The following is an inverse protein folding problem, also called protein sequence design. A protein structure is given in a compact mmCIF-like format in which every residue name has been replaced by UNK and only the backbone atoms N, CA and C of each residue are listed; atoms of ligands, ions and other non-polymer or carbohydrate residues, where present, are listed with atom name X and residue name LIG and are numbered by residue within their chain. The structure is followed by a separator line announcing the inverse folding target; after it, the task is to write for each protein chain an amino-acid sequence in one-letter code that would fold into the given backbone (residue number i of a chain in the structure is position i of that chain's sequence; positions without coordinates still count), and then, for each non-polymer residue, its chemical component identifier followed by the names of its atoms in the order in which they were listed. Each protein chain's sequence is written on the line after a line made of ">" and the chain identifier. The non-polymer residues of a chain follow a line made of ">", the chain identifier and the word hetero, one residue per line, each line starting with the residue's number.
data_IF_206464283685
#
_entry.id   IF_206464283685
#
_cell.length_a   1.000
_cell.length_b   1.000
_cell.length_c   1.000
_cell.angle_alpha   90.00
_cell.angle_beta   90.00
_cell.angle_gamma   90.00
#
_symmetry.space_group_name_H-M   'P 1'
#
loop_
_entity.id
_entity.type
_entity.pdbx_description
1 polymer ?
#
# COMPACT_ATOMS: atom_id res chain seq x y z
N UNK A 1 0.92 -9.67 -30.08
CA UNK A 1 2.18 -9.50 -30.66
C UNK A 1 1.94 -9.17 -31.86
N UNK A 2 2.53 -7.53 -32.24
CA UNK A 2 1.82 -6.42 -33.89
C UNK A 2 2.98 -7.10 -34.35
N UNK A 3 2.95 -7.42 -35.41
CA UNK A 3 3.21 -7.71 -37.01
C UNK A 3 4.03 -6.25 -37.37
N UNK A 4 5.31 -5.58 -37.65
CA UNK A 4 5.26 -4.39 -38.40
C UNK A 4 5.47 -5.15 -39.93
N UNK A 5 4.98 -3.81 -40.58
CA UNK A 5 5.36 -4.03 -41.95
C UNK A 5 6.68 -4.19 -42.44
N UNK A 6 7.86 -2.98 -41.15
CA UNK A 6 9.20 -2.54 -41.76
C UNK A 6 9.58 -2.46 -40.62
N UNK A 7 11.28 -2.55 -40.05
CA UNK A 7 11.79 -2.08 -38.91
C UNK A 7 11.40 -0.40 -39.15
N UNK A 8 11.21 0.25 -37.87
CA UNK A 8 10.91 1.39 -37.79
C UNK A 8 12.46 2.36 -37.61
N UNK A 9 12.52 3.29 -38.43
CA UNK A 9 13.88 4.03 -38.37
C UNK A 9 14.30 4.31 -36.73
N UNK A 10 15.25 4.40 -36.51
CA UNK A 10 15.61 4.88 -35.20
C UNK A 10 14.92 6.37 -34.93
N UNK A 11 14.88 7.06 -35.50
CA UNK A 11 14.27 8.34 -35.54
C UNK A 11 12.73 8.11 -34.82
N UNK A 12 12.44 7.10 -35.15
CA UNK A 12 10.64 6.53 -35.06
C UNK A 12 10.61 6.18 -33.61
N UNK A 13 11.86 5.22 -33.33
CA UNK A 13 11.88 4.74 -31.84
C UNK A 13 12.37 5.99 -30.59
N UNK A 14 13.57 6.68 -31.37
CA UNK A 14 13.99 7.76 -29.91
C UNK A 14 12.15 8.52 -29.48
N UNK A 15 11.28 8.93 -30.69
CA UNK A 15 10.24 9.35 -30.25
C UNK A 15 9.06 9.53 -29.42
N UNK A 16 9.40 7.60 -28.91
CA UNK A 16 8.17 6.67 -27.47
C UNK A 16 9.16 6.83 -26.52
N UNK A 17 8.28 7.35 -25.43
CA UNK A 17 8.88 7.46 -24.23
C UNK A 17 8.71 6.04 -23.39
N UNK A 18 10.11 5.36 -23.23
CA UNK A 18 9.70 3.85 -22.81
C UNK A 18 10.67 3.06 -23.48
N UNK A 19 10.74 1.49 -22.62
CA UNK A 19 11.98 0.61 -23.83
C UNK A 19 10.89 -0.09 -24.46
N UNK A 20 11.19 -0.46 -25.92
CA UNK A 20 10.11 -0.99 -26.81
C UNK A 20 10.90 -2.68 -26.51
N UNK A 21 10.36 -3.49 -27.11
CA UNK A 21 11.27 -5.06 -26.70
C UNK A 21 10.51 -5.27 -28.56
N UNK A 22 11.68 -5.53 -29.34
CA UNK A 22 11.75 -5.54 -30.72
C UNK A 22 12.62 -7.28 -30.43
N UNK A 23 11.24 -7.66 -31.89
CA UNK A 23 11.91 -9.35 -31.74
C UNK A 23 11.53 -9.32 -33.16
N UNK A 24 12.61 -10.43 -33.82
CA UNK A 24 12.31 -11.21 -35.37
C UNK A 24 11.83 -12.51 -34.94
N UNK A 25 10.42 -12.48 -35.38
CA UNK A 25 9.88 -13.89 -35.74
C UNK A 25 9.92 -14.82 -36.83
N UNK A 26 11.17 -16.10 -36.58
CA UNK A 26 11.54 -16.81 -37.73
C UNK A 26 10.68 -17.66 -37.72
N UNK A 27 9.71 -17.78 -38.62
CA UNK A 27 8.53 -18.78 -38.69
C UNK A 27 9.02 -20.42 -38.91
N UNK A 28 10.82 -20.73 -38.85
CA UNK A 28 10.70 -21.98 -39.29
C UNK A 28 11.52 -21.80 -37.65
N UNK A 29 11.45 -23.25 -37.07
CA UNK A 29 12.50 -23.52 -36.11
C UNK A 29 13.79 -24.35 -37.12
N UNK A 30 13.74 -24.50 -37.86
CA UNK A 30 14.81 -24.82 -38.90
C UNK A 30 15.64 -23.87 -39.38
N UNK A 31 16.96 -23.52 -39.11
CA UNK A 31 17.73 -22.42 -39.48
C UNK A 31 18.03 -22.41 -41.01
N UNK A 32 17.71 -23.80 -41.56
CA UNK A 32 17.92 -23.95 -43.25
C UNK A 32 16.67 -23.36 -44.00
N UNK A 33 15.82 -22.96 -43.21
CA UNK A 33 14.74 -22.30 -43.87
C UNK A 33 15.21 -20.94 -43.74
N UNK A 34 15.89 -20.70 -45.04
CA UNK A 34 15.91 -19.18 -45.20
C UNK A 34 14.70 -18.17 -45.71
N UNK A 35 14.19 -17.41 -44.93
CA UNK A 35 13.09 -16.60 -44.81
C UNK A 35 13.10 -15.30 -44.37
N UNK A 36 12.90 -13.95 -44.83
CA UNK A 36 12.81 -12.51 -43.87
C UNK A 36 12.61 -13.00 -42.95
N UNK A 37 12.83 -12.72 -41.58
CA UNK A 37 11.95 -12.65 -40.60
C UNK A 37 10.93 -11.75 -40.24
N UNK A 38 9.87 -11.76 -39.72
CA UNK A 38 8.43 -10.44 -39.29
C UNK A 38 9.50 -10.09 -38.22
N UNK A 39 9.46 -8.69 -38.45
CA UNK A 39 9.66 -8.11 -37.34
C UNK A 39 8.42 -7.45 -36.47
N UNK A 40 8.60 -7.75 -35.41
CA UNK A 40 7.60 -8.23 -34.21
C UNK A 40 7.76 -7.31 -33.02
N UNK A 41 6.87 -6.54 -32.71
CA UNK A 41 6.90 -5.82 -31.73
C UNK A 41 5.85 -6.46 -29.97
N UNK A 42 6.23 -6.26 -29.01
CA UNK A 42 5.42 -6.89 -27.79
C UNK A 42 4.10 -5.91 -28.34
N UNK A 43 2.75 -6.36 -28.46
CA UNK A 43 1.86 -5.53 -28.68
C UNK A 43 1.20 -5.33 -27.25
N UNK A 44 1.26 -3.72 -27.70
CA UNK A 44 0.99 -2.40 -26.76
C UNK A 44 -0.74 -3.46 -25.73
N UNK A 45 -0.39 -3.09 -24.28
CA UNK A 45 -2.48 -3.50 -23.94
C UNK A 45 -2.89 -2.38 -24.65
N UNK A 46 -3.93 -2.90 -25.81
CA UNK A 46 -4.90 -2.11 -26.02
C UNK A 46 -5.64 -1.39 -25.18
N UNK A 47 -5.93 0.23 -25.68
CA UNK A 47 -6.48 1.03 -24.93
C UNK A 47 -8.42 0.39 -24.69
N UNK A 48 -8.87 0.37 -23.94
CA UNK A 48 -10.34 -0.50 -24.07
C UNK A 48 -10.75 0.34 -24.72
N UNK A 49 -11.56 0.56 -25.93
CA UNK A 49 -11.82 1.10 -27.09
C UNK A 49 -13.38 1.57 -27.08
N UNK A 50 -13.77 1.58 -25.52
CA UNK A 50 -15.02 2.13 -25.23
C UNK A 50 -14.72 3.04 -23.77
N UNK A 51 -15.98 3.94 -23.70
CA UNK A 51 -15.80 4.71 -22.36
C UNK A 51 -15.56 3.86 -21.28
N UNK A 52 -14.58 4.14 -20.04
CA UNK A 52 -14.98 3.42 -19.14
C UNK A 52 -16.40 3.89 -18.00
N UNK A 53 -16.79 2.83 -17.42
CA UNK A 53 -17.60 2.98 -16.53
C UNK A 53 -17.98 4.12 -16.08
N UNK A 54 -18.72 4.68 -15.76
CA UNK A 54 -18.66 6.30 -15.06
C UNK A 54 -18.09 6.36 -13.75
N UNK A 55 -18.47 5.53 -12.80
CA UNK A 55 -17.64 4.64 -11.51
C UNK A 55 -15.90 5.51 -11.59
N UNK A 56 -15.75 4.47 -12.70
CA UNK A 56 -14.36 4.66 -12.97
C UNK A 56 -13.31 6.04 -13.30
N UNK A 57 -14.10 6.70 -14.41
CA UNK A 57 -13.95 8.05 -14.50
C UNK A 57 -14.10 8.93 -13.29
N UNK A 58 -15.15 8.85 -11.98
CA UNK A 58 -15.20 9.71 -11.01
C UNK A 58 -13.73 9.36 -10.71
N UNK A 59 -13.13 8.41 -10.27
CA UNK A 59 -11.52 8.25 -9.13
C UNK A 59 -10.59 9.22 -10.60
N UNK A 60 -10.56 9.39 -11.38
CA UNK A 60 -9.42 10.02 -12.28
C UNK A 60 -9.05 10.95 -11.83
N UNK A 61 -9.54 11.89 -10.93
CA UNK A 61 -8.91 13.69 -10.81
C UNK A 61 -8.32 12.99 -9.43
N UNK A 62 -9.29 11.99 -8.27
CA UNK A 62 -8.47 12.01 -7.17
C UNK A 62 -7.24 11.07 -7.69
N UNK A 63 -7.32 9.78 -8.48
CA UNK A 63 -5.67 9.47 -8.59
C UNK A 63 -4.75 10.33 -9.19
N UNK A 64 -5.30 11.08 -10.15
CA UNK A 64 -4.01 12.18 -10.63
C UNK A 64 -3.34 12.67 -9.88
N UNK A 65 -4.40 13.59 -8.94
CA UNK A 65 -3.72 14.67 -7.75
C UNK A 65 -2.93 13.49 -7.20
N UNK A 66 -3.49 12.51 -6.27
CA UNK A 66 -2.17 11.52 -5.12
C UNK A 66 -0.82 11.10 -6.14
N UNK A 67 -1.57 10.78 -7.29
CA UNK A 67 0.61 10.65 -8.22
C UNK A 67 1.13 11.95 -8.33
N UNK A 68 0.74 13.26 -7.98
CA UNK A 68 1.33 14.25 -8.51
C UNK A 68 2.08 14.93 -7.23
N UNK A 69 1.27 14.46 -6.26
CA UNK A 69 1.70 15.60 -4.45
C UNK A 69 2.17 13.73 -4.16
N UNK A 70 2.41 13.24 -4.91
CA UNK A 70 3.69 12.04 -3.63
C UNK A 70 4.61 12.81 -3.09
N UNK A 71 5.39 13.61 -4.60
CA UNK A 71 6.65 13.94 -4.18
C UNK A 71 7.13 15.84 -3.26
N UNK A 72 6.06 16.01 -3.07
CA UNK A 72 5.34 17.10 -2.30
C UNK A 72 5.01 16.94 -0.77
N UNK A 73 4.50 15.64 -0.94
CA UNK A 73 5.04 15.25 0.50
C UNK A 73 5.94 15.47 1.62
N UNK A 74 5.92 15.77 2.78
CA UNK A 74 6.95 15.96 3.95
C UNK A 74 7.74 14.51 3.86
N UNK A 75 8.96 14.33 3.56
CA UNK A 75 9.80 13.43 3.92
C UNK A 75 9.00 12.56 5.06
N UNK A 76 9.13 13.13 6.09
CA UNK A 76 8.76 12.37 7.40
C UNK A 76 7.56 11.58 7.26
N UNK A 77 6.53 11.74 6.23
CA UNK A 77 5.64 11.57 5.97
C UNK A 77 5.65 9.95 4.67
N UNK A 78 6.62 10.44 3.71
CA UNK A 78 6.90 9.77 2.87
C UNK A 78 7.66 7.92 3.41
N UNK A 79 8.55 8.46 4.42
CA UNK A 79 9.08 7.67 5.17
C UNK A 79 8.43 7.26 5.89
N UNK A 80 7.46 6.97 6.69
CA UNK A 80 6.25 6.30 7.47
C UNK A 80 5.65 5.17 6.59
N UNK A 81 5.15 5.93 5.30
CA UNK A 81 4.70 5.13 3.78
C UNK A 81 5.54 4.26 3.74
N UNK A 82 7.12 4.28 3.97
CA UNK A 82 8.20 3.41 3.37
C UNK A 82 8.01 1.87 4.35
N UNK A 83 8.43 2.56 5.43
CA UNK A 83 8.06 1.63 6.75
C UNK A 83 6.94 0.73 6.51
N UNK A 84 5.94 1.39 6.22
CA UNK A 84 4.38 0.18 6.33
C UNK A 84 4.66 -0.49 5.29
N UNK A 85 5.22 -0.48 3.80
CA UNK A 85 5.30 -0.46 2.67
C UNK A 85 6.09 -1.77 2.60
N UNK A 86 7.24 -1.73 4.06
CA UNK A 86 8.27 -3.08 4.00
C UNK A 86 7.27 -4.34 4.29
N UNK A 87 6.47 -4.55 4.60
CA UNK A 87 6.05 -5.71 4.85
C UNK A 87 4.64 -5.68 3.91
N UNK A 88 4.44 -5.13 2.85
CA UNK A 88 3.55 -4.98 1.90
C UNK A 88 4.27 -5.34 0.54
N UNK A 89 3.35 -5.76 -0.52
CA UNK A 89 4.23 -5.95 -1.86
C UNK A 89 3.75 -5.05 -2.58
N UNK A 90 3.43 -3.90 -2.27
CA UNK A 90 3.12 -2.33 -2.83
C UNK A 90 4.12 -1.13 -2.57
N UNK A 91 4.03 -0.39 -3.37
CA UNK A 91 5.44 0.48 -3.21
C UNK A 91 4.76 1.61 -2.22
N UNK A 92 5.78 2.22 -1.69
CA UNK A 92 5.14 3.26 -0.65
C UNK A 92 4.08 4.32 -1.40
N UNK A 93 4.52 4.66 -2.78
CA UNK A 93 3.46 5.34 -3.46
C UNK A 93 2.08 4.74 -3.86
N UNK A 94 1.96 3.60 -3.87
CA UNK A 94 1.00 3.19 -4.00
C UNK A 94 0.41 2.93 -2.95
N UNK A 95 0.57 2.64 -1.89
CA UNK A 95 -0.07 2.89 -0.58
C UNK A 95 -0.59 3.93 -0.26
N UNK A 96 -0.24 5.23 -0.58
CA UNK A 96 -0.48 6.61 -0.38
C UNK A 96 -1.45 6.76 -1.61
N UNK A 97 -1.24 6.09 -2.86
CA UNK A 97 -2.53 6.51 -3.73
C UNK A 97 -3.82 6.09 -3.30
N UNK A 98 -3.56 4.26 -2.67
CA UNK A 98 -4.71 3.47 -2.20
C UNK A 98 -5.21 4.05 -0.59
N UNK A 99 -4.53 4.45 -0.11
CA UNK A 99 -4.83 5.56 1.27
C UNK A 99 -6.03 6.66 0.83
N UNK A 100 -5.25 7.34 -0.54
CA UNK A 100 -6.07 9.04 -0.61
C UNK A 100 -7.20 8.14 -1.46
N UNK A 101 -7.34 7.39 -2.51
CA UNK A 101 -8.39 7.03 -3.47
C UNK A 101 -9.92 6.51 -2.80
N UNK A 102 -9.16 5.09 -2.06
CA UNK A 102 -9.73 4.09 -1.58
C UNK A 102 -10.68 4.24 -0.11
N UNK A 103 -10.09 5.24 0.55
CA UNK A 103 -9.96 5.28 1.70
C UNK A 103 -9.74 4.08 2.76
N UNK A 104 -8.51 3.98 2.00
CA UNK A 104 -7.63 2.55 2.50
C UNK A 104 -7.90 2.54 4.31
N UNK A 105 -7.52 3.89 4.75
CA UNK A 105 -7.91 4.40 6.04
C UNK A 105 -9.23 5.13 6.51
N UNK A 106 -10.45 3.99 6.47
CA UNK A 106 -12.09 4.89 6.68
C UNK A 106 -12.42 3.23 6.89
N UNK A 107 -13.99 3.84 7.61
CA UNK A 107 -13.88 4.17 8.81
C UNK A 107 -14.36 2.84 9.67
N UNK A 108 -13.32 3.34 10.99
CA UNK A 108 -13.10 1.99 11.87
C UNK A 108 -11.69 1.70 12.41
N UNK A 109 -10.98 2.52 11.38
CA UNK A 109 -9.43 1.90 12.19
C UNK A 109 -8.94 3.56 11.90
N UNK A 110 -9.27 4.26 11.78
CA UNK A 110 -9.65 5.98 12.69
C UNK A 110 -11.02 6.41 12.95
N UNK A 111 -11.28 5.59 13.69
CA UNK A 111 -12.78 6.58 14.20
C UNK A 111 -13.24 6.44 15.42
N UNK A 112 -12.32 7.86 15.67
CA UNK A 112 -12.19 8.41 17.13
C UNK A 112 -12.12 9.79 17.13
N UNK A 113 -12.61 10.72 15.34
CA UNK A 113 -12.45 12.03 15.30
C UNK A 113 -13.58 12.79 14.42
N UNK A 114 -14.31 11.80 14.06
CA UNK A 114 -15.14 13.52 13.35
C UNK A 114 -17.24 13.43 12.80
N UNK A 115 -17.44 12.64 14.25
CA UNK A 115 -18.62 12.19 14.36
C UNK A 115 -19.51 13.53 15.29
N UNK A 116 -18.58 14.33 15.48
CA UNK A 116 -19.38 15.77 16.58
C UNK A 116 -19.07 17.09 15.36
N UNK A 117 -20.56 17.82 15.05
CA UNK A 117 -20.18 18.83 14.28
C UNK A 117 -19.67 20.29 14.95
N UNK A 118 -19.49 20.60 16.17
CA UNK A 118 -18.92 21.28 17.00
C UNK A 118 -17.31 21.52 17.32
N UNK A 119 -16.77 20.87 16.87
CA UNK A 119 -15.12 20.78 17.47
C UNK A 119 -14.06 21.33 16.71
N UNK A 120 -13.82 22.57 17.49
CA UNK A 120 -12.76 23.29 16.84
C UNK A 120 -11.18 22.61 16.73
N UNK A 121 -10.37 22.88 15.82
CA UNK A 121 -8.91 22.28 15.63
C UNK A 121 -8.05 22.23 15.96
N UNK A 122 -8.30 22.82 18.16
CA UNK A 122 -7.02 23.12 18.46
C UNK A 122 -6.92 21.56 19.97
N UNK A 123 -8.23 21.21 19.80
CA UNK A 123 -7.50 19.88 21.04
C UNK A 123 -7.32 18.57 20.34
N UNK A 124 -6.22 18.15 20.49
CA UNK A 124 -5.40 17.26 20.78
C UNK A 124 -6.11 16.08 20.59
N UNK A 125 -5.60 15.16 19.40
CA UNK A 125 -6.22 13.81 19.64
C UNK A 125 -5.05 13.43 20.61
N UNK A 126 -5.71 13.08 22.19
CA UNK A 126 -4.25 11.95 22.58
C UNK A 126 -4.65 10.61 21.58
N UNK A 127 -3.58 9.84 20.80
CA UNK A 127 -3.25 8.48 20.52
C UNK A 127 -3.55 7.83 22.06
N UNK A 128 -4.08 6.74 22.58
CA UNK A 128 -3.93 6.15 23.78
C UNK A 128 -3.86 4.26 22.67
N UNK A 129 -2.25 3.87 22.64
CA UNK A 129 -2.19 2.85 22.18
C UNK A 129 -0.87 2.15 22.81
N UNK A 130 -0.83 0.87 23.21
CA UNK A 130 -0.06 -0.11 23.78
C UNK A 130 0.49 -1.09 23.05
N UNK A 131 1.75 -1.33 22.59
CA UNK A 131 2.09 -2.59 22.35
C UNK A 131 3.19 -3.57 23.32
N UNK A 132 2.88 -4.77 24.13
CA UNK A 132 3.72 -5.06 24.71
C UNK A 132 3.75 -7.10 24.29
N UNK A 133 4.48 -7.53 24.61
CA UNK A 133 4.73 -8.37 24.29
C UNK A 133 5.78 -9.48 25.61
N UNK A 134 5.73 -10.84 25.19
CA UNK A 134 6.06 -11.36 26.24
C UNK A 134 7.86 -11.76 25.66
N UNK A 135 8.57 -11.82 26.19
CA UNK A 135 10.17 -11.93 25.43
C UNK A 135 10.40 -13.23 25.65
N UNK A 136 10.27 -14.45 26.26
CA UNK A 136 9.90 -15.68 26.70
C UNK A 136 9.22 -16.46 26.83
N UNK A 137 8.95 -18.02 26.19
CA UNK A 137 8.27 -18.84 26.64
C UNK A 137 7.56 -18.72 28.06
N UNK A 138 6.23 -18.80 28.19
CA UNK A 138 5.40 -18.86 29.71
C UNK A 138 5.19 -20.94 29.74
N UNK A 139 6.30 -20.89 30.57
CA UNK A 139 5.92 -22.44 30.45
C UNK A 139 5.90 -22.65 32.21
N UNK A 140 5.08 -23.91 32.04
CA UNK A 140 4.80 -25.10 33.33
C UNK A 140 2.99 -24.29 33.81
N UNK A 141 1.98 -23.75 32.84
CA UNK A 141 0.70 -22.92 33.20
C UNK A 141 0.31 -24.48 33.74
N UNK A 142 -0.20 -24.68 35.20
CA UNK A 142 -0.91 -25.56 35.45
C UNK A 142 -2.05 -25.77 35.01
N UNK A 143 -3.01 -27.33 34.31
CA UNK A 143 -3.96 -27.44 33.44
C UNK A 143 -4.98 -27.04 34.64
N UNK A 144 -6.55 -26.07 34.36
CA UNK A 144 -7.56 -25.39 35.23
C UNK A 144 -7.19 -24.41 36.37
N UNK A 145 -6.03 -23.70 36.43
CA UNK A 145 -5.88 -22.43 36.98
C UNK A 145 -5.90 -21.34 35.86
N UNK A 146 -6.52 -20.37 35.97
CA UNK A 146 -6.41 -18.76 35.59
C UNK A 146 -5.61 -18.01 36.61
N UNK A 147 -4.33 -18.12 35.34
CA UNK A 147 -3.33 -17.29 35.77
C UNK A 147 -3.43 -16.20 34.25
N UNK A 148 -2.42 -15.20 35.26
CA UNK A 148 -2.42 -13.79 34.24
C UNK A 148 -1.20 -14.14 33.25
N UNK A 149 -1.27 -13.70 32.56
CA UNK A 149 -0.15 -13.34 31.47
C UNK A 149 1.05 -12.75 31.54
N UNK A 150 2.19 -12.64 32.01
CA UNK A 150 3.35 -11.69 32.14
C UNK A 150 3.15 -10.65 30.55
N UNK A 151 3.53 -9.60 30.93
CA UNK A 151 4.01 -8.77 29.76
C UNK A 151 5.22 -8.47 30.05
N UNK A 152 6.60 -8.65 29.63
CA UNK A 152 7.73 -7.97 30.28
C UNK A 152 8.20 -6.92 28.97
N UNK A 153 8.08 -6.98 28.06
CA UNK A 153 8.60 -6.00 26.81
C UNK A 153 7.42 -4.93 26.64
N UNK A 154 8.02 -3.54 26.71
CA UNK A 154 6.87 -2.52 26.09
C UNK A 154 7.45 -1.89 24.53
N UNK A 155 7.07 -2.28 23.87
CA UNK A 155 7.43 -1.80 22.30
C UNK A 155 6.99 0.07 22.25
N UNK A 156 5.75 -0.01 22.34
CA UNK A 156 5.19 1.20 23.06
C UNK A 156 4.26 1.42 23.29
N UNK A 157 4.11 2.41 24.54
CA UNK A 157 2.80 2.82 25.43
C UNK A 157 2.93 4.35 25.22
N UNK A 158 1.71 4.90 23.75
CA UNK A 158 1.07 6.26 23.70
C UNK A 158 0.05 6.27 25.09
N UNK A 159 0.15 7.19 25.41
CA UNK A 159 -0.93 7.52 26.57
C UNK A 159 -0.14 6.89 28.27
N UNK A 160 0.63 6.21 28.09
CA UNK A 160 1.36 5.33 29.67
C UNK A 160 -0.04 4.82 30.13
N UNK A 161 -0.52 4.29 29.37
CA UNK A 161 -2.02 3.19 30.33
C UNK A 161 -1.91 1.81 30.20
N UNK A 162 -0.91 1.78 30.15
CA UNK A 162 -0.79 -0.22 30.41
C UNK A 162 0.20 0.13 31.72
N UNK A 163 -0.47 -0.97 32.73
CA UNK A 163 0.30 -0.77 34.00
C UNK A 163 1.01 -2.32 33.82
N UNK A 164 2.07 -2.08 33.73
CA UNK A 164 2.90 -3.28 33.51
C UNK A 164 3.43 -4.30 34.75
N UNK A 165 3.22 -3.52 36.18
CA UNK A 165 3.13 -4.36 37.53
C UNK A 165 2.10 -5.26 37.25
N UNK A 166 0.91 -4.92 36.71
CA UNK A 166 -0.41 -5.68 36.97
C UNK A 166 -1.08 -5.77 35.55
N UNK A 167 0.00 -6.09 34.83
CA UNK A 167 -0.26 -7.08 33.39
C UNK A 167 -1.62 -6.29 32.83
N UNK A 168 -1.86 -5.06 32.48
CA UNK A 168 -3.07 -4.62 32.02
C UNK A 168 -3.09 -3.70 31.90
N UNK A 169 -3.83 -3.17 30.32
CA UNK A 169 -4.33 -1.85 29.81
C UNK A 169 -5.46 -1.55 30.96
N UNK A 170 -5.33 -0.40 31.12
CA UNK A 170 -6.28 0.73 32.17
C UNK A 170 -7.31 1.68 30.94
N UNK A 171 -8.13 1.46 30.69
CA UNK A 171 -9.02 2.36 29.58
C UNK A 171 -8.57 3.99 29.89
N UNK A 172 -8.44 4.67 29.58
CA UNK A 172 -8.58 6.18 29.92
C UNK A 172 -9.74 6.94 29.81
N UNK A 173 -10.51 6.20 28.91
CA UNK A 173 -11.55 6.87 28.48
C UNK A 173 -12.98 5.57 28.01
N UNK A 174 -14.36 5.90 28.08
CA UNK A 174 -15.02 4.91 27.26
C UNK A 174 -14.65 5.10 25.59
N UNK A 175 -15.09 4.03 25.22
CA UNK A 175 -14.64 3.57 23.84
C UNK A 175 -14.64 2.23 23.03
N UNK A 176 -14.51 2.03 21.95
CA UNK A 176 -14.31 0.82 22.03
C UNK A 176 -11.98 0.69 21.10
N UNK A 177 -12.02 -0.56 22.04
CA UNK A 177 -10.47 -0.89 22.02
C UNK A 177 -10.61 -2.13 21.12
N UNK A 178 -9.05 -1.90 20.18
CA UNK A 178 -8.61 -3.35 19.30
C UNK A 178 -7.92 -3.93 20.54
N UNK A 179 -7.94 -5.70 20.05
CA UNK A 179 -6.85 -6.01 21.35
C UNK A 179 -6.71 -7.23 19.90
N UNK A 180 -5.08 -7.25 19.15
CA UNK A 180 -4.83 -8.29 17.88
C UNK A 180 -3.83 -8.95 19.05
#
# INVERSE_FOLDING_TARGET
>A
MAKLGALPAQAIIDGFKGVIDYYMNFQACDRSISGPGIPCARSWPRSPGHDRAPSVQAGWDAFAWAAKNWNSLDPYVQEAYRQTAQESNLTPRDLFMKGYITDYFREGQWDILSKDPEFTPEENVMLDCCNVYLSADFLNIPSGITTKVPFDTVLFDIGGNFDIVNNKFVCPRDGRYLCT
#
